data_IF_820387904985
#
_entry.id   IF_820387904985
#
_cell.length_a   1.000
_cell.length_b   1.000
_cell.length_c   1.000
_cell.angle_alpha   90.00
_cell.angle_beta   90.00
_cell.angle_gamma   90.00
#
_symmetry.space_group_name_H-M   'P 1'
#
loop_
_entity.id
_entity.type
_entity.pdbx_description
1 polymer ?
#
# COMPACT_ATOMS: atom_id res chain seq x y z
N UNK A 1 19.79 24.71 -31.48
CA UNK A 1 19.31 23.25 -30.63
C UNK A 1 19.76 23.69 -29.26
N UNK A 2 18.91 23.73 -28.71
CA UNK A 2 18.90 23.45 -26.63
C UNK A 2 18.71 22.46 -26.64
N UNK A 3 19.20 21.15 -25.92
CA UNK A 3 18.62 19.83 -25.21
C UNK A 3 17.27 19.98 -24.54
N UNK A 4 16.77 19.32 -25.10
CA UNK A 4 15.66 18.49 -24.39
C UNK A 4 16.30 17.95 -23.16
N UNK A 5 16.21 18.96 -21.66
CA UNK A 5 15.52 18.64 -20.62
C UNK A 5 14.82 16.92 -20.23
N UNK A 6 15.21 15.88 -20.25
CA UNK A 6 13.88 14.77 -20.19
C UNK A 6 13.35 14.76 -19.10
N UNK A 7 13.01 15.84 -18.22
CA UNK A 7 12.38 15.11 -16.98
C UNK A 7 11.80 13.99 -16.63
N UNK A 8 12.88 13.35 -15.53
CA UNK A 8 12.19 12.71 -15.56
C UNK A 8 10.90 12.49 -14.35
N UNK A 9 10.38 11.06 -15.22
CA UNK A 9 8.35 11.01 -14.56
C UNK A 9 8.45 9.92 -13.46
N UNK A 10 8.02 9.51 -12.63
CA UNK A 10 8.05 9.13 -11.40
C UNK A 10 7.40 7.66 -11.82
N UNK A 11 8.06 6.32 -11.96
CA UNK A 11 8.20 5.20 -12.81
C UNK A 11 8.01 4.16 -12.49
N UNK A 12 7.13 3.07 -11.61
CA UNK A 12 7.30 1.82 -10.88
C UNK A 12 8.09 0.79 -12.11
N UNK A 13 7.41 0.80 -12.98
CA UNK A 13 8.26 -0.04 -14.35
C UNK A 13 10.15 -0.03 -14.18
N UNK A 14 10.70 1.32 -14.29
CA UNK A 14 12.06 1.07 -14.06
C UNK A 14 12.77 0.59 -13.00
N UNK A 15 12.03 0.68 -11.55
CA UNK A 15 12.47 0.13 -10.25
C UNK A 15 12.27 -1.51 -9.89
N UNK A 16 10.81 -1.96 -10.89
CA UNK A 16 10.66 -3.49 -10.46
C UNK A 16 11.25 -4.63 -10.57
N UNK A 17 12.66 -4.54 -11.14
CA UNK A 17 13.84 -5.18 -11.23
C UNK A 17 14.05 -5.49 -9.99
N UNK A 18 14.45 -4.20 -9.25
CA UNK A 18 14.85 -3.61 -7.79
C UNK A 18 14.14 -4.04 -6.78
N UNK A 19 13.47 -3.60 -6.95
CA UNK A 19 12.26 -3.42 -5.20
C UNK A 19 10.89 -4.73 -5.24
N UNK A 20 10.84 -5.34 -6.97
CA UNK A 20 10.02 -6.73 -7.09
C UNK A 20 8.86 -6.25 -6.83
N UNK A 21 8.31 -4.92 -6.63
CA UNK A 21 6.79 -4.06 -6.26
C UNK A 21 6.75 -4.19 -4.59
N UNK A 22 7.85 -4.19 -4.29
CA UNK A 22 7.18 -4.35 -2.79
C UNK A 22 6.20 -3.62 -1.66
N UNK A 23 5.87 -2.63 -2.58
CA UNK A 23 4.56 -1.60 -1.90
C UNK A 23 3.45 -2.83 -2.33
N UNK A 24 3.48 -3.83 -2.96
CA UNK A 24 1.99 -4.59 -3.54
C UNK A 24 2.19 -5.61 -2.73
N UNK A 25 1.99 -5.67 -1.21
CA UNK A 25 2.10 -6.70 -0.45
C UNK A 25 0.66 -6.60 -0.13
N UNK A 26 -0.13 -7.40 1.23
CA UNK A 26 -1.18 -8.05 1.50
C UNK A 26 -1.59 -6.29 2.25
N UNK A 27 -2.92 -5.87 1.55
CA UNK A 27 -3.54 -4.76 2.51
C UNK A 27 -5.01 -4.77 2.23
N UNK A 28 -5.50 -3.98 3.41
CA UNK A 28 -6.92 -3.42 3.44
C UNK A 28 -7.48 -3.30 2.19
N UNK A 29 -8.52 -3.87 2.31
CA UNK A 29 -9.45 -3.32 0.84
C UNK A 29 -10.76 -2.98 1.45
N UNK A 30 -11.65 -2.19 0.87
CA UNK A 30 -13.26 -2.07 1.44
C UNK A 30 -13.80 -3.72 1.05
N UNK A 31 -15.21 -4.13 1.66
CA UNK A 31 -15.38 -5.02 0.87
C UNK A 31 -16.30 -4.61 -0.44
N UNK A 32 -16.96 -3.94 -0.49
CA UNK A 32 -17.33 -3.37 -1.65
C UNK A 32 -16.19 -3.54 -3.09
N UNK A 33 -14.95 -2.98 -2.42
CA UNK A 33 -14.20 -2.65 -3.45
C UNK A 33 -13.52 -3.42 -4.05
N UNK A 34 -13.40 -4.55 -3.00
CA UNK A 34 -13.02 -6.40 -3.28
C UNK A 34 -13.47 -7.06 -4.50
N UNK A 35 -14.77 -6.94 -3.52
CA UNK A 35 -15.92 -7.38 -4.41
C UNK A 35 -16.10 -7.36 -5.76
N UNK A 36 -16.35 -6.07 -6.05
CA UNK A 36 -16.47 -5.41 -7.64
C UNK A 36 -15.10 -5.86 -8.55
N UNK A 37 -13.85 -6.40 -7.82
CA UNK A 37 -12.41 -6.49 -8.55
C UNK A 37 -12.54 -7.97 -8.35
N UNK A 38 -12.43 -8.74 -7.38
CA UNK A 38 -12.69 -10.30 -7.70
C UNK A 38 -12.28 -11.34 -9.07
N UNK A 39 -13.26 -10.91 -10.15
CA UNK A 39 -12.82 -11.62 -11.05
C UNK A 39 -11.33 -11.11 -11.95
N UNK A 40 -10.26 -10.07 -11.45
CA UNK A 40 -9.63 -10.09 -11.81
C UNK A 40 -8.08 -10.30 -10.92
N UNK A 41 -8.56 -11.03 -10.11
CA UNK A 41 -7.47 -12.01 -9.04
C UNK A 41 -6.83 -12.96 -9.47
N UNK A 42 -5.61 -12.77 -9.71
CA UNK A 42 -4.33 -13.34 -10.53
C UNK A 42 -3.54 -14.06 -9.22
N UNK A 43 -3.42 -13.86 -7.93
CA UNK A 43 -2.72 -14.67 -6.71
C UNK A 43 -4.34 -14.67 -5.66
N UNK A 44 -4.37 -15.80 -5.90
CA UNK A 44 -5.39 -16.53 -5.42
C UNK A 44 -5.35 -16.29 -3.99
N UNK A 45 -6.38 -15.57 -2.98
CA UNK A 45 -5.86 -15.47 -1.39
C UNK A 45 -6.15 -17.09 -0.66
N UNK A 46 -5.41 -17.48 0.11
CA UNK A 46 -5.66 -18.63 1.02
C UNK A 46 -6.50 -18.34 2.26
N UNK A 47 -6.91 -16.90 2.44
CA UNK A 47 -7.60 -16.66 3.33
C UNK A 47 -7.87 -14.87 3.70
N UNK A 48 -9.53 -14.66 3.81
CA UNK A 48 -9.97 -13.52 3.96
C UNK A 48 -10.04 -13.09 5.13
N UNK A 49 -9.16 -12.08 5.72
CA UNK A 49 -9.09 -11.71 7.28
C UNK A 49 -10.33 -9.92 6.67
N UNK A 50 -11.60 -10.39 7.21
CA UNK A 50 -12.59 -9.22 7.51
C UNK A 50 -12.75 -9.03 8.87
N UNK A 51 -12.62 -7.15 9.20
CA UNK A 51 -12.78 -6.52 10.26
C UNK A 51 -13.55 -5.08 9.99
N UNK A 52 -13.97 -4.75 10.47
CA UNK A 52 -14.40 -3.09 10.12
C UNK A 52 -12.87 -2.04 11.10
N UNK A 53 -13.15 -0.86 10.34
CA UNK A 53 -12.66 0.10 10.78
C UNK A 53 -13.29 1.55 10.73
N UNK A 54 -13.10 2.70 11.86
CA UNK A 54 -13.57 3.71 11.45
C UNK A 54 -12.86 4.45 10.57
N UNK A 55 -13.47 5.22 10.06
CA UNK A 55 -12.63 6.08 8.91
C UNK A 55 -12.81 7.52 9.93
N UNK A 56 -11.24 8.37 10.26
CA UNK A 56 -11.94 9.93 10.78
C UNK A 56 -12.38 10.98 9.58
N UNK A 57 -12.60 11.77 10.54
CA UNK A 57 -12.86 12.11 11.82
C UNK A 57 -14.46 11.91 12.83
N UNK A 58 -15.32 11.20 11.57
CA UNK A 58 -17.07 11.20 12.47
C UNK A 58 -17.86 9.83 11.54
N UNK A 59 -16.97 8.50 11.11
CA UNK A 59 -17.68 8.13 10.38
C UNK A 59 -17.68 6.69 10.11
N UNK A 60 -18.96 6.03 9.49
CA UNK A 60 -19.40 5.02 9.71
C UNK A 60 -18.16 3.59 9.41
N UNK A 61 -18.69 2.74 10.18
CA UNK A 61 -17.80 1.72 10.16
C UNK A 61 -17.84 0.94 9.43
N UNK A 62 -16.59 0.91 8.32
CA UNK A 62 -16.24 0.39 6.72
C UNK A 62 -15.68 -1.11 6.88
N UNK A 63 -16.92 -1.83 6.66
CA UNK A 63 -16.32 -3.42 6.45
C UNK A 63 -15.16 -3.50 5.28
N UNK A 64 -13.98 -4.25 5.96
CA UNK A 64 -12.46 -4.06 5.02
C UNK A 64 -12.13 -5.53 5.25
N UNK A 65 -11.54 -5.79 4.24
CA UNK A 65 -11.02 -7.33 4.04
C UNK A 65 -9.62 -7.14 3.36
N UNK A 66 -8.88 -7.92 4.35
CA UNK A 66 -7.12 -7.98 4.05
C UNK A 66 -7.28 -9.79 3.19
N UNK A 67 -7.12 -9.66 1.68
CA UNK A 67 -7.15 -10.97 1.22
C UNK A 67 -5.23 -11.37 1.67
N UNK A 68 -4.99 -12.42 1.87
CA UNK A 68 -4.16 -13.11 2.45
C UNK A 68 -3.87 -14.13 1.59
N UNK A 69 -2.54 -13.79 0.15
CA UNK A 69 -1.75 -14.88 -0.27
C UNK A 69 -0.66 -15.35 0.44
N UNK A 70 -0.41 -16.34 -0.34
CA UNK A 70 0.75 -17.45 0.40
C UNK A 70 1.84 -16.75 0.48
N UNK A 71 2.03 -15.83 -0.59
CA UNK A 71 3.55 -14.97 -0.70
C UNK A 71 3.66 -13.96 -0.03
N UNK A 72 2.26 -13.39 0.45
CA UNK A 72 1.90 -12.04 1.04
C UNK A 72 2.18 -11.06 -0.13
N UNK A 73 2.19 -11.41 -1.34
CA UNK A 73 1.86 -10.64 -2.30
C UNK A 73 0.28 -9.82 -2.51
N UNK A 74 -0.27 -8.65 -3.03
CA UNK A 74 -1.15 -8.37 -3.49
C UNK A 74 -1.95 -9.08 -4.64
N UNK A 75 -3.12 -9.82 -4.23
CA UNK A 75 -3.93 -10.80 -5.17
C UNK A 75 -3.96 -10.36 -6.59
N UNK A 76 -3.80 -9.25 -6.88
CA UNK A 76 -3.73 -8.34 -8.17
C UNK A 76 -2.47 -8.33 -8.33
N UNK A 77 -1.31 -8.77 -8.07
CA UNK A 77 0.12 -8.27 -8.57
C UNK A 77 0.30 -9.59 -9.47
N UNK A 78 0.12 -9.45 -11.00
CA UNK A 78 0.71 -10.51 -11.87
C UNK A 78 2.03 -10.76 -11.74
N UNK A 79 2.68 -12.09 -11.80
CA UNK A 79 4.15 -11.98 -12.07
C UNK A 79 5.23 -11.27 -12.69
N UNK A 80 4.41 -10.37 -13.48
CA UNK A 80 5.34 -9.21 -14.46
C UNK A 80 5.73 -8.18 -13.67
N UNK A 81 5.30 -8.15 -12.63
CA UNK A 81 5.04 -7.15 -11.62
C UNK A 81 4.46 -6.03 -11.69
N UNK A 82 3.36 -6.29 -12.54
CA UNK A 82 2.02 -5.36 -13.06
C UNK A 82 1.10 -5.61 -12.38
N UNK A 83 0.07 -4.42 -12.15
CA UNK A 83 -1.59 -4.75 -11.72
C UNK A 83 -2.53 -5.32 -12.37
N UNK A 84 -3.04 -5.86 -11.66
CA UNK A 84 -4.17 -6.97 -13.39
C UNK A 84 -5.57 -5.51 -13.08
N UNK A 85 -5.44 -4.64 -11.87
CA UNK A 85 -6.19 -4.07 -12.05
C UNK A 85 -5.79 -2.27 -11.55
N UNK A 86 -5.13 -1.61 -12.64
CA UNK A 86 -4.29 -1.42 -12.66
C UNK A 86 -5.01 0.74 -12.59
N UNK A 87 -6.28 0.15 -13.63
CA UNK A 87 -7.06 1.49 -14.07
C UNK A 87 -7.91 1.72 -12.50
N UNK A 88 -8.54 0.77 -11.79
CA UNK A 88 -9.13 0.47 -10.78
C UNK A 88 -8.60 0.55 -9.29
N UNK A 89 -7.10 0.76 -9.61
CA UNK A 89 -6.66 0.82 -8.27
C UNK A 89 -7.45 1.92 -7.31
N UNK A 90 -7.10 1.78 -5.62
CA UNK A 90 -7.85 2.21 -5.07
C UNK A 90 -7.16 3.53 -4.80
N UNK A 91 -7.21 5.03 -3.64
CA UNK A 91 -6.67 5.85 -3.61
C UNK A 91 -5.07 5.96 -3.43
N UNK A 92 -5.63 4.82 -2.45
CA UNK A 92 -4.13 4.46 -1.67
C UNK A 92 -3.09 4.10 -2.94
N UNK A 93 -3.33 3.09 -3.35
CA UNK A 93 -2.42 2.55 -4.43
C UNK A 93 -1.66 3.21 -5.69
N UNK A 94 -2.89 4.55 -5.91
CA UNK A 94 -2.94 5.39 -6.99
C UNK A 94 -2.02 6.73 -6.46
N UNK A 95 -2.19 7.21 -5.74
CA UNK A 95 -1.43 7.98 -5.00
C UNK A 95 0.34 7.79 -4.18
N UNK A 96 0.22 6.48 -4.14
CA UNK A 96 1.65 5.91 -3.76
C UNK A 96 2.73 6.24 -4.79
N UNK A 97 3.80 7.18 -4.04
CA UNK A 97 5.10 7.96 -4.97
C UNK A 97 4.74 9.22 -4.63
N UNK A 98 3.22 9.62 -4.22
CA UNK A 98 3.14 11.43 -3.98
C UNK A 98 3.92 12.26 -2.84
N UNK A 99 4.76 11.46 -1.84
CA UNK A 99 5.08 11.84 -0.86
C UNK A 99 4.62 12.45 0.59
N UNK A 100 2.91 12.78 0.15
CA UNK A 100 2.09 13.70 1.17
C UNK A 100 2.86 12.75 2.53
N UNK A 101 2.78 11.51 3.10
CA UNK A 101 2.62 10.75 3.92
C UNK A 101 3.85 9.73 3.34
N UNK A 102 4.63 9.73 4.81
CA UNK A 102 5.70 8.62 4.79
C UNK A 102 5.34 7.26 4.41
N UNK A 103 4.22 6.71 4.66
CA UNK A 103 3.40 5.55 3.70
C UNK A 103 3.37 5.43 2.34
N UNK A 104 2.91 6.71 2.02
CA UNK A 104 3.16 6.62 0.67
C UNK A 104 3.98 7.55 -0.38
N UNK A 105 5.66 6.98 0.72
CA UNK A 105 6.64 7.52 -0.27
C UNK A 105 7.26 6.54 -0.85
N UNK A 106 7.73 6.39 -2.18
CA UNK A 106 8.12 4.97 -2.63
C UNK A 106 9.73 4.98 -2.11
N UNK A 107 10.48 4.50 -1.42
CA UNK A 107 11.96 4.28 -1.16
C UNK A 107 12.97 4.60 -2.65
N UNK A 108 12.99 4.22 -3.46
CA UNK A 108 13.52 4.31 -5.06
C UNK A 108 13.93 5.61 -5.65
N UNK A 109 12.47 6.03 -5.45
CA UNK A 109 12.57 7.22 -6.33
C UNK A 109 11.57 8.56 -5.57
N UNK A 110 11.88 9.86 -5.87
CA UNK A 110 10.76 10.77 -5.50
C UNK A 110 9.78 10.54 -6.61
N UNK A 111 9.03 11.89 -5.84
CA UNK A 111 7.98 12.30 -6.66
C UNK A 111 8.15 12.54 -8.40
N UNK A 112 9.11 12.95 -8.66
CA UNK A 112 9.78 13.85 -10.11
C UNK A 112 10.52 12.67 -10.75
N UNK A 113 10.22 11.14 -9.99
CA UNK A 113 11.15 10.25 -10.72
C UNK A 113 12.48 9.98 -10.52
N UNK A 114 13.01 11.47 -9.76
CA UNK A 114 14.50 11.34 -9.29
C UNK A 114 15.30 9.69 -8.84
N UNK A 115 15.82 8.87 -8.91
CA UNK A 115 16.31 8.47 -7.93
C UNK A 115 17.32 8.60 -6.81
N UNK A 116 16.67 7.79 -5.67
CA UNK A 116 17.39 8.49 -4.34
C UNK A 116 18.46 7.37 -3.97
N UNK A 117 19.61 8.07 -3.07
CA UNK A 117 20.18 7.48 -2.94
C UNK A 117 20.57 6.41 -1.79
N UNK A 118 21.42 4.89 -2.23
CA UNK A 118 20.92 4.49 -0.73
C UNK A 118 20.90 5.04 0.83
N UNK A 119 21.82 6.16 1.18
CA UNK A 119 21.57 6.27 2.41
C UNK A 119 19.71 7.31 2.61
N UNK A 120 19.35 7.79 1.36
CA UNK A 120 18.28 8.69 1.66
C UNK A 120 17.03 7.03 1.50
N UNK A 121 17.04 5.76 0.76
CA UNK A 121 16.25 4.83 0.75
C UNK A 121 16.35 4.25 2.39
N UNK A 122 17.56 4.41 3.33
CA UNK A 122 17.02 3.67 3.97
C UNK A 122 16.41 4.57 5.28
N UNK A 123 16.77 5.43 5.06
CA UNK A 123 16.18 6.63 5.76
C UNK A 123 14.61 6.62 5.67
N UNK A 124 13.86 6.53 4.58
CA UNK A 124 13.00 5.77 4.31
C UNK A 124 11.99 4.39 4.98
N UNK A 125 12.89 3.53 4.62
CA UNK A 125 12.22 2.35 5.23
C UNK A 125 12.26 2.63 6.57
N UNK A 126 13.04 3.05 7.16
CA UNK A 126 13.07 3.42 8.90
C UNK A 126 12.20 4.00 9.28
N UNK A 127 11.59 5.20 8.59
CA UNK A 127 10.75 6.20 8.88
C UNK A 127 9.29 5.58 8.90
N UNK A 128 9.23 5.02 7.76
CA UNK A 128 7.76 4.17 7.33
C UNK A 128 7.59 2.83 8.00
N UNK A 129 8.93 2.48 8.37
CA UNK A 129 8.83 1.20 9.50
C UNK A 129 8.00 1.79 10.78
N UNK A 130 8.46 3.13 11.32
CA UNK A 130 8.27 3.37 12.69
C UNK A 130 7.30 3.78 12.65
N UNK A 131 6.65 4.63 11.73
CA UNK A 131 5.53 5.04 11.23
C UNK A 131 3.90 4.08 11.69
N UNK A 132 4.54 2.53 10.72
CA UNK A 132 3.44 1.72 10.11
C UNK A 132 3.20 0.78 12.27
N UNK A 133 4.60 0.64 12.54
CA UNK A 133 4.36 0.01 13.89
C UNK A 133 3.74 0.95 15.03
N UNK A 134 3.59 2.13 15.00
CA UNK A 134 3.10 3.47 15.43
C UNK A 134 1.77 3.15 15.75
N UNK A 135 0.87 3.51 14.35
CA UNK A 135 -0.28 3.16 13.74
C UNK A 135 -1.06 1.82 14.16
N UNK A 136 -0.04 0.89 13.70
CA UNK A 136 -0.41 -0.65 14.29
C UNK A 136 -0.65 -0.55 16.09
N UNK A 137 0.35 -0.14 16.85
CA UNK A 137 0.38 0.20 18.32
C UNK A 137 -1.30 0.44 18.33
N UNK A 138 -1.54 1.90 18.39
CA UNK A 138 -2.57 2.67 18.35
C UNK A 138 -3.97 1.80 17.60
N UNK A 139 -4.01 0.93 16.71
CA UNK A 139 -4.92 0.36 16.24
C UNK A 139 -5.22 -1.11 17.56
N UNK A 140 -3.91 -1.86 17.50
CA UNK A 140 -4.05 -2.75 18.69
C UNK A 140 -4.41 -1.80 20.43
N UNK A 141 -3.89 -1.07 20.34
CA UNK A 141 -4.48 -0.44 21.84
C UNK A 141 -5.99 0.05 21.67
N UNK A 142 -7.02 0.73 20.57
CA UNK A 142 -7.90 1.14 20.50
C UNK A 142 -8.79 -0.41 20.40
N UNK A 143 -8.28 -1.49 20.04
CA UNK A 143 -8.88 -2.68 20.02
C UNK A 143 -9.37 -3.54 20.84
N UNK A 144 -8.21 -3.32 21.91
CA UNK A 144 -7.79 -4.06 23.29
C UNK A 144 -8.46 -3.25 24.39
N UNK A 145 -8.65 -1.67 24.54
CA UNK A 145 -9.63 -0.75 25.29
C UNK A 145 -11.38 -1.30 25.11
N UNK A 146 -11.79 -2.18 23.92
CA UNK A 146 -12.95 -2.03 23.34
C UNK A 146 -13.53 -3.71 24.46
N UNK A 147 -12.59 -4.47 24.70
CA UNK A 147 -12.76 -5.35 24.87
C UNK A 147 -12.76 -5.50 26.74
N UNK A 148 -12.67 -4.82 27.30
CA UNK A 148 -12.71 -4.60 28.61
C UNK A 148 -14.41 -4.64 29.24
N UNK A 149 -14.40 -5.59 29.46
CA UNK A 149 -16.08 -5.70 30.03
C UNK A 149 -16.21 -4.83 31.19
N UNK A 150 -17.53 -4.01 30.90
CA UNK A 150 -17.84 -2.90 31.85
C UNK A 150 -18.17 -3.87 33.14
N UNK A 151 -17.56 -3.02 34.41
CA UNK A 151 -17.30 -3.03 35.46
C UNK A 151 -18.78 -2.91 35.93
#
# INVERSE_FOLDING_TARGET
MKNGSSRTVFSCKRFHPKCRANCCGCFPFSKTFYEKNKHRVVNEPIELKEFVAPEPPDLEEIPLVIPVTEDGSCPFLKGDMMCAIYDDRPYVCREFGCEKTKTLTCPHQDANGRTRSRQEMRKIDRETRKEILQSLKGLFKRAWNKNDPIS
#
